data_IF_793484227093
#
_entry.id   IF_793484227093
#
_cell.length_a   1.000
_cell.length_b   1.000
_cell.length_c   1.000
_cell.angle_alpha   90.00
_cell.angle_beta   90.00
_cell.angle_gamma   90.00
#
_symmetry.space_group_name_H-M   'P 1'
#
loop_
_entity.id
_entity.type
_entity.pdbx_description
1 polymer ?
#
# COMPACT_ATOMS: atom_id res chain seq x y z
N UNK A 1 15.74 20.83 13.99
CA UNK A 1 17.17 21.19 14.93
C UNK A 1 16.00 22.22 15.73
N UNK A 2 16.66 21.75 16.64
CA UNK A 2 16.05 22.24 18.46
C UNK A 2 17.36 23.37 18.89
N UNK A 3 17.35 24.25 18.57
CA UNK A 3 18.24 24.76 19.36
C UNK A 3 18.02 25.00 21.11
N UNK A 4 17.98 24.42 22.13
CA UNK A 4 18.49 24.49 23.58
C UNK A 4 19.39 25.26 24.26
N UNK A 5 19.23 26.36 23.93
CA UNK A 5 19.75 27.75 24.66
C UNK A 5 19.26 27.85 26.75
N UNK A 6 20.18 26.73 27.31
CA UNK A 6 20.15 26.51 28.75
C UNK A 6 20.83 26.05 29.21
N UNK A 7 21.65 26.77 30.21
CA UNK A 7 22.74 26.36 31.57
C UNK A 7 22.33 24.77 31.94
N UNK A 8 22.67 24.08 31.28
CA UNK A 8 22.19 22.57 32.35
C UNK A 8 23.76 21.53 32.07
N UNK A 9 23.90 21.47 33.54
CA UNK A 9 25.24 20.48 34.07
C UNK A 9 25.65 19.83 33.24
N UNK A 10 26.40 19.24 32.85
CA UNK A 10 27.09 17.90 31.90
C UNK A 10 26.23 16.76 32.30
N UNK A 11 25.38 16.41 33.41
CA UNK A 11 25.24 15.14 34.75
C UNK A 11 23.90 15.66 33.68
N UNK A 12 23.33 16.60 34.41
CA UNK A 12 21.68 17.06 33.34
C UNK A 12 21.56 16.98 32.04
N UNK A 13 22.10 16.76 30.98
CA UNK A 13 22.20 17.04 29.54
C UNK A 13 22.40 15.38 29.25
N UNK A 14 23.33 14.76 29.77
CA UNK A 14 23.19 13.09 29.47
C UNK A 14 21.82 12.48 29.67
N UNK A 15 21.53 12.65 31.16
CA UNK A 15 19.65 12.11 31.45
C UNK A 15 18.32 12.57 30.48
N UNK A 16 18.65 14.15 29.71
CA UNK A 16 17.57 14.57 29.55
C UNK A 16 17.84 13.52 27.98
N UNK A 17 19.22 14.17 27.78
CA UNK A 17 19.46 12.96 26.43
C UNK A 17 19.38 11.52 26.29
N UNK A 18 19.23 10.73 27.19
CA UNK A 18 19.13 9.19 27.41
C UNK A 18 17.51 9.23 27.92
N UNK A 19 17.00 9.87 28.22
CA UNK A 19 15.56 9.85 28.34
C UNK A 19 14.67 10.06 26.79
N UNK A 20 14.98 11.25 25.96
CA UNK A 20 14.84 11.44 25.05
C UNK A 20 15.10 10.89 23.66
N UNK A 21 16.17 10.02 24.17
CA UNK A 21 16.60 8.55 23.40
C UNK A 21 15.84 7.26 23.82
N UNK A 22 15.35 7.12 25.13
CA UNK A 22 14.25 5.85 25.52
C UNK A 22 13.33 5.92 24.90
N UNK A 23 12.97 7.72 24.89
CA UNK A 23 11.18 7.98 24.25
C UNK A 23 11.03 7.82 22.94
N UNK A 24 11.97 8.37 22.04
CA UNK A 24 12.07 7.84 20.93
C UNK A 24 12.20 6.44 20.61
N UNK A 25 12.80 5.75 20.47
CA UNK A 25 13.02 4.22 21.14
C UNK A 25 11.81 3.18 21.34
N UNK A 26 10.90 3.74 22.84
CA UNK A 26 9.75 3.57 22.43
C UNK A 26 8.65 4.00 22.16
N UNK A 27 8.73 5.20 20.93
CA UNK A 27 7.72 5.28 19.75
C UNK A 27 7.49 4.36 18.95
N UNK A 28 6.55 3.07 19.27
CA UNK A 28 6.22 2.14 18.48
C UNK A 28 5.78 2.86 17.18
N UNK A 29 6.48 2.78 16.02
CA UNK A 29 6.48 3.53 14.91
C UNK A 29 5.02 2.16 14.29
N UNK A 30 4.01 2.89 13.65
CA UNK A 30 3.09 1.83 13.40
C UNK A 30 3.73 1.18 12.03
N UNK A 31 2.74 0.41 11.18
CA UNK A 31 3.48 -0.03 9.83
C UNK A 31 1.92 -0.16 8.62
N UNK A 32 2.79 0.36 7.70
CA UNK A 32 1.76 0.06 6.52
C UNK A 32 1.72 -1.69 5.86
N UNK A 33 0.58 -1.94 6.08
CA UNK A 33 0.31 -3.57 5.07
C UNK A 33 -0.51 -3.62 3.91
N UNK A 34 0.02 -4.06 2.51
CA UNK A 34 -0.61 -3.82 1.70
C UNK A 34 -1.59 -5.16 1.72
N UNK A 35 -2.77 -5.10 1.92
CA UNK A 35 -3.30 -6.78 1.71
C UNK A 35 -4.50 -6.76 0.27
N UNK A 36 -3.62 -7.53 -0.33
CA UNK A 36 -4.66 -8.14 -1.66
C UNK A 36 -5.75 -8.60 -1.42
N UNK A 37 -7.07 -8.04 -2.23
CA UNK A 37 -8.00 -8.46 -1.81
C UNK A 37 -8.62 -9.56 -3.39
N UNK A 38 -9.95 -10.12 -2.71
CA UNK A 38 -10.02 -10.89 -4.33
C UNK A 38 -10.51 -10.25 -5.04
N UNK A 39 -10.55 -11.24 -6.20
CA UNK A 39 -10.36 -11.22 -7.81
C UNK A 39 -11.56 -11.72 -8.20
N UNK A 40 -12.38 -12.06 -7.77
CA UNK A 40 -13.77 -12.67 -8.20
C UNK A 40 -14.50 -13.38 -7.11
N UNK A 41 -13.68 -13.94 -6.54
CA UNK A 41 -13.93 -15.44 -5.55
C UNK A 41 -13.82 -15.10 -3.76
N UNK A 42 -14.73 -14.69 -2.87
CA UNK A 42 -14.39 -14.54 -1.88
C UNK A 42 -13.70 -15.03 -0.87
N UNK A 43 -13.20 -16.23 -1.38
CA UNK A 43 -12.71 -17.56 -0.96
C UNK A 43 -11.23 -17.53 -1.05
N UNK A 44 -10.34 -16.49 -2.09
CA UNK A 44 -9.32 -16.18 -2.18
C UNK A 44 -8.80 -15.18 -1.49
N UNK A 45 -9.29 -14.49 -0.73
CA UNK A 45 -8.38 -13.92 0.27
C UNK A 45 -7.86 -14.81 1.29
N UNK A 46 -6.37 -14.14 1.78
CA UNK A 46 -5.80 -15.33 2.83
C UNK A 46 -6.28 -14.90 3.86
N UNK A 47 -5.70 -16.48 4.88
CA UNK A 47 -6.27 -16.01 6.44
C UNK A 47 -5.39 -14.99 7.23
N UNK A 48 -3.99 -14.95 6.45
CA UNK A 48 -3.09 -13.36 7.01
C UNK A 48 -3.77 -12.52 6.72
N UNK A 49 -4.53 -11.71 5.45
CA UNK A 49 -4.87 -10.27 5.54
C UNK A 49 -6.05 -10.73 6.04
N UNK A 50 -6.88 -11.67 6.18
CA UNK A 50 -8.02 -10.98 7.29
C UNK A 50 -7.99 -11.30 8.64
N UNK A 51 -6.55 -11.92 9.01
CA UNK A 51 -6.53 -11.59 10.72
C UNK A 51 -5.69 -9.86 10.40
N UNK A 52 -4.81 -9.36 9.55
CA UNK A 52 -4.22 -8.28 9.58
C UNK A 52 -5.26 -6.96 9.48
N UNK A 53 -6.74 -7.25 8.43
CA UNK A 53 -7.62 -6.14 8.83
C UNK A 53 -8.08 -6.10 9.82
N UNK A 54 -8.29 -7.02 10.80
CA UNK A 54 -8.89 -7.29 12.09
C UNK A 54 -7.80 -6.70 13.08
N UNK A 55 -6.46 -6.44 12.88
CA UNK A 55 -5.66 -6.21 13.77
C UNK A 55 -4.81 -4.78 13.73
N UNK A 56 -5.07 -4.18 12.37
CA UNK A 56 -4.60 -2.79 12.36
C UNK A 56 -5.76 -1.75 12.77
N UNK A 57 -4.79 -1.16 13.25
CA UNK A 57 -5.93 0.44 13.45
C UNK A 57 -7.16 1.11 12.77
N UNK A 58 -6.33 1.21 11.52
CA UNK A 58 -7.10 1.92 10.31
C UNK A 58 -7.14 1.08 8.87
N UNK A 59 -7.73 1.28 8.29
CA UNK A 59 -8.07 0.68 6.92
C UNK A 59 -8.12 1.99 5.74
N UNK A 60 -7.32 1.58 4.74
CA UNK A 60 -7.30 2.98 3.71
C UNK A 60 -7.64 2.05 2.84
N UNK A 61 -8.38 2.30 1.97
CA UNK A 61 -9.65 1.23 1.23
C UNK A 61 -9.84 2.39 -0.36
N UNK A 62 -9.74 1.88 -1.29
CA UNK A 62 -9.89 3.27 -2.92
C UNK A 62 -11.49 3.19 -2.52
N UNK A 63 -12.38 2.48 -2.61
CA UNK A 63 -13.84 2.82 -3.01
C UNK A 63 -14.36 1.99 -1.54
N UNK A 64 -14.43 2.58 -0.67
CA UNK A 64 -14.95 2.44 0.85
C UNK A 64 -16.69 1.98 0.62
N UNK A 65 -17.66 2.32 -0.61
CA UNK A 65 -18.63 1.37 -0.53
C UNK A 65 -18.77 0.24 -1.04
N UNK A 66 -17.38 -0.06 -1.79
CA UNK A 66 -16.97 -1.34 -2.24
C UNK A 66 -16.53 -2.37 -0.98
N UNK A 67 -15.62 -1.83 -0.43
CA UNK A 67 -14.54 -2.34 0.26
C UNK A 67 -15.76 -2.62 1.54
N UNK A 68 -16.60 -1.89 1.74
CA UNK A 68 -17.12 -2.54 2.92
C UNK A 68 -18.23 -4.14 2.94
N UNK A 69 -18.52 -4.13 2.20
CA UNK A 69 -19.39 -4.91 1.54
C UNK A 69 -18.27 -6.68 2.07
N UNK A 70 -16.76 -6.23 1.77
CA UNK A 70 -16.16 -7.46 1.80
C UNK A 70 -15.81 -7.38 3.54
N UNK A 71 -15.35 -6.00 3.86
CA UNK A 71 -15.35 -6.12 5.69
C UNK A 71 -16.68 -7.00 6.09
N UNK A 72 -17.69 -6.66 5.90
CA UNK A 72 -18.85 -7.34 6.83
C UNK A 72 -18.90 -8.64 6.36
N UNK A 73 -19.00 -9.05 5.09
CA UNK A 73 -18.64 -10.39 4.89
C UNK A 73 -18.07 -11.53 6.23
N UNK A 74 -16.38 -10.54 6.43
CA UNK A 74 -15.61 -11.18 7.22
C UNK A 74 -15.65 -10.89 8.41
N UNK A 75 -16.68 -10.18 8.80
CA UNK A 75 -17.02 -9.65 10.52
C UNK A 75 -15.69 -8.96 10.56
N UNK A 76 -15.08 -8.26 9.60
CA UNK A 76 -14.04 -6.88 10.42
C UNK A 76 -14.73 -5.79 10.56
N UNK A 77 -14.45 -5.16 11.99
CA UNK A 77 -15.21 -4.21 12.23
C UNK A 77 -13.85 -2.82 12.34
N UNK A 78 -13.15 -3.27 11.70
CA UNK A 78 -11.78 -2.47 11.86
C UNK A 78 -12.00 -0.40 11.01
N UNK A 79 -12.02 0.13 11.23
CA UNK A 79 -12.18 1.89 11.18
C UNK A 79 -11.53 1.50 9.96
N UNK A 80 -12.45 2.37 8.54
CA UNK A 80 -12.11 2.89 7.24
C UNK A 80 -11.73 4.48 6.91
N UNK A 81 -11.05 4.56 6.04
CA UNK A 81 -10.84 5.33 5.06
C UNK A 81 -10.56 5.82 3.52
N UNK A 82 -11.22 6.52 3.56
CA UNK A 82 -10.86 6.36 1.63
C UNK A 82 -9.66 6.58 1.18
N UNK A 83 -9.02 6.09 0.36
CA UNK A 83 -7.72 6.72 -0.47
C UNK A 83 -7.45 6.25 -1.63
N UNK A 84 -8.06 6.98 -2.85
CA UNK A 84 -8.41 7.34 -3.97
C UNK A 84 -7.30 8.08 -4.63
N UNK A 85 -7.49 8.20 -6.20
CA UNK A 85 -6.66 8.56 -7.12
C UNK A 85 -6.45 10.21 -6.81
N UNK A 86 -8.08 10.84 -6.98
CA UNK A 86 -7.91 12.02 -6.87
C UNK A 86 -7.47 13.10 -5.36
N UNK A 87 -7.34 11.99 -4.16
CA UNK A 87 -6.69 12.05 -2.66
C UNK A 87 -5.27 12.21 -2.14
N UNK A 88 -4.40 11.04 -3.19
CA UNK A 88 -3.35 10.30 -2.93
C UNK A 88 -2.30 10.93 -2.47
N UNK A 89 -2.13 11.86 -2.87
CA UNK A 89 -0.79 12.69 -2.44
C UNK A 89 -0.84 13.30 -0.96
N UNK A 90 -1.93 13.84 -0.50
CA UNK A 90 -1.95 14.64 0.79
C UNK A 90 -2.96 13.63 1.49
N UNK A 91 -3.19 12.75 0.95
CA UNK A 91 -3.69 11.93 2.15
C UNK A 91 -3.05 10.59 2.45
N UNK A 92 -2.17 10.21 1.58
CA UNK A 92 -0.28 9.62 1.82
C UNK A 92 0.51 10.48 2.92
N UNK A 93 0.50 11.90 2.54
CA UNK A 93 1.24 12.97 3.98
C UNK A 93 0.74 12.37 5.19
N UNK A 94 -1.01 12.55 5.19
CA UNK A 94 -1.51 11.96 6.31
C UNK A 94 -1.25 10.97 6.56
N UNK A 95 -1.43 9.96 6.30
CA UNK A 95 -1.29 8.53 6.56
C UNK A 95 -0.25 8.45 7.49
N UNK A 96 1.35 8.39 6.47
CA UNK A 96 2.65 8.45 7.15
C UNK A 96 2.54 9.18 8.34
N UNK A 97 2.17 10.65 8.55
CA UNK A 97 2.28 11.01 9.90
C UNK A 97 1.66 10.31 11.07
N UNK A 98 0.50 9.68 10.19
CA UNK A 98 -0.14 8.62 11.28
C UNK A 98 0.87 7.14 11.78
N UNK A 99 1.07 6.58 10.77
CA UNK A 99 2.03 5.50 10.96
C UNK A 99 3.12 6.03 11.88
N UNK A 100 4.07 7.69 11.94
CA UNK A 100 4.63 7.85 12.50
C UNK A 100 4.48 7.72 14.29
N UNK A 101 3.60 8.43 14.44
CA UNK A 101 2.21 8.16 15.39
C UNK A 101 2.29 6.46 16.48
N UNK A 102 2.59 5.69 15.39
CA UNK A 102 2.04 4.49 15.74
C UNK A 102 0.83 3.76 15.56
N UNK A 103 -0.05 4.32 14.53
CA UNK A 103 -0.99 3.87 13.30
C UNK A 103 -0.48 2.72 12.57
N UNK A 104 -0.89 1.57 12.69
CA UNK A 104 -0.66 0.58 12.00
C UNK A 104 -2.01 0.41 11.00
N UNK A 105 -1.76 0.64 9.37
CA UNK A 105 -2.19 0.58 8.47
C UNK A 105 -2.13 -0.15 7.65
N UNK A 106 -3.67 -0.75 7.03
CA UNK A 106 -3.67 -1.72 5.85
C UNK A 106 -4.46 -0.75 5.11
N UNK A 107 -3.51 -0.87 3.47
CA UNK A 107 -4.15 -0.87 2.33
C UNK A 107 -4.76 -1.59 1.69
N UNK A 108 -5.58 -1.92 1.27
CA UNK A 108 -6.71 -2.04 0.44
C UNK A 108 -7.39 -1.37 -0.99
N UNK A 109 -7.44 -2.44 -1.90
CA UNK A 109 -8.22 -1.73 -3.67
C UNK A 109 -9.11 -2.33 -3.54
N UNK A 110 -9.62 -2.29 -4.27
CA UNK A 110 -11.46 -2.63 -4.82
C UNK A 110 -10.93 -4.31 -5.38
N UNK A 111 -10.01 -4.43 -5.88
CA UNK A 111 -9.74 -6.12 -6.10
C UNK A 111 -8.35 -5.82 -6.54
N UNK A 112 -7.47 -7.02 -5.90
CA UNK A 112 -6.52 -7.54 -6.45
C UNK A 112 -5.06 -7.38 -5.17
N UNK A 113 -3.59 -7.04 -5.85
CA UNK A 113 -2.89 -6.29 -4.87
C UNK A 113 -2.68 -4.94 -5.15
N UNK A 114 -2.54 -4.15 -3.90
CA UNK A 114 -2.38 -2.71 -4.11
C UNK A 114 -1.42 -2.32 -4.09
N UNK A 115 -1.08 -1.24 -5.18
CA UNK A 115 0.41 -0.46 -5.50
C UNK A 115 0.67 -0.94 -6.64
N UNK A 116 -0.63 -1.84 -7.36
CA UNK A 116 -0.20 -2.13 -9.11
C UNK A 116 -1.02 -1.72 -9.39
N UNK A 117 -0.94 -0.58 -10.70
CA UNK A 117 -1.75 0.50 -11.41
C UNK A 117 -2.87 0.74 -10.40
N UNK A 118 -2.78 1.12 -9.30
CA UNK A 118 -3.91 1.91 -8.33
C UNK A 118 -3.18 2.72 -7.50
N UNK A 119 -3.84 3.87 -7.16
CA UNK A 119 -2.84 4.70 -6.18
C UNK A 119 -2.00 4.59 -4.88
N UNK A 120 -2.00 3.42 -4.46
CA UNK A 120 -0.74 2.76 -3.49
C UNK A 120 0.02 3.11 -3.97
N UNK A 121 0.73 2.95 -4.95
CA UNK A 121 2.14 3.57 -4.95
C UNK A 121 2.84 4.59 -4.83
N UNK A 122 1.95 5.93 -4.75
CA UNK A 122 2.41 6.89 -4.07
C UNK A 122 2.25 6.69 -2.21
N UNK A 123 1.40 6.21 -1.91
CA UNK A 123 1.66 5.75 -0.51
C UNK A 123 3.06 4.59 0.27
N UNK A 124 3.15 4.39 -0.89
CA UNK A 124 4.12 3.61 -0.37
C UNK A 124 4.91 3.94 -0.80
N UNK A 125 5.75 5.13 -1.96
CA UNK A 125 6.54 5.65 -1.73
C UNK A 125 6.91 6.67 -0.96
N UNK A 126 6.09 7.00 -0.32
CA UNK A 126 5.66 8.38 0.73
C UNK A 126 6.09 7.51 1.82
N UNK A 127 5.91 6.22 2.13
CA UNK A 127 6.44 5.60 3.52
C UNK A 127 7.85 5.22 3.51
N UNK A 128 8.10 4.88 2.40
CA UNK A 128 9.69 4.39 1.82
C UNK A 128 10.94 5.72 2.43
N UNK A 129 9.89 6.70 1.53
CA UNK A 129 11.06 8.12 1.71
C UNK A 129 10.89 8.48 3.53
N UNK A 130 9.70 8.02 4.04
CA UNK A 130 9.83 8.69 5.68
C UNK A 130 10.17 7.44 6.10
N UNK A 131 11.18 6.51 6.31
CA UNK A 131 11.53 5.17 6.43
C UNK A 131 10.11 4.74 7.66
N UNK A 132 8.94 4.42 6.91
CA UNK A 132 7.71 4.08 7.84
C UNK A 132 7.86 2.33 7.24
N UNK A 133 8.00 1.18 8.62
CA UNK A 133 7.78 0.09 7.92
C UNK A 133 6.84 -0.15 6.73
N UNK A 134 7.07 -1.22 6.10
CA UNK A 134 6.07 -1.36 5.02
C UNK A 134 5.76 -3.37 4.90
N UNK A 135 5.04 -3.72 3.99
CA UNK A 135 5.15 -5.06 3.43
C UNK A 135 3.76 -5.49 2.90
N UNK A 136 3.94 -6.06 1.87
CA UNK A 136 3.05 -6.51 1.14
C UNK A 136 2.46 -7.92 1.61
N UNK A 137 1.52 -8.49 1.65
CA UNK A 137 0.70 -9.82 2.05
C UNK A 137 0.20 -10.43 0.36
N UNK A 138 1.13 -11.66 0.04
CA UNK A 138 0.97 -12.28 -1.27
C UNK A 138 -0.43 -12.62 -0.59
N UNK A 139 -1.20 -12.35 -2.43
CA UNK A 139 -2.36 -12.79 -2.29
C UNK A 139 -3.26 -12.48 -3.90
N UNK A 140 -4.56 -12.48 -4.31
CA UNK A 140 -4.60 -12.67 -5.37
C UNK A 140 -4.31 -11.76 -6.55
N UNK A 141 -3.56 -11.82 -7.67
CA UNK A 141 -3.11 -10.74 -8.72
C UNK A 141 -3.58 -11.51 -10.27
N UNK A 142 -4.47 -10.66 -10.60
CA UNK A 142 -5.62 -10.86 -11.97
C UNK A 142 -4.10 -11.40 -12.69
N UNK A 143 -3.01 -10.45 -13.07
CA UNK A 143 -1.66 -10.32 -14.07
C UNK A 143 -1.63 -11.95 -14.32
N UNK A 144 -1.25 -12.58 -13.17
CA UNK A 144 -0.77 -13.35 -12.79
C UNK A 144 -1.33 -14.70 -12.92
N UNK A 145 -2.58 -14.47 -12.41
CA UNK A 145 -3.31 -15.81 -12.45
C UNK A 145 -4.00 -15.95 -13.80
N UNK A 146 -4.14 -14.70 -15.08
CA UNK A 146 -4.29 -15.16 -15.93
C UNK A 146 -3.10 -15.46 -16.78
N UNK A 147 -2.36 -15.24 -16.46
CA UNK A 147 -0.76 -15.42 -16.95
C UNK A 147 -0.16 -17.33 -17.29
N UNK A 148 -0.94 -17.89 -15.97
CA UNK A 148 -0.74 -19.11 -15.52
C UNK A 148 -1.80 -20.03 -16.56
N UNK A 149 -2.97 -19.34 -16.47
CA UNK A 149 -4.25 -20.42 -17.67
C UNK A 149 -3.78 -19.70 -19.29
N UNK A 150 -3.28 -18.94 -19.21
CA UNK A 150 -3.00 -18.47 -21.28
C UNK A 150 -2.27 -19.55 -21.80
N UNK A 151 -1.55 -20.55 -21.17
CA UNK A 151 -1.04 -21.52 -22.77
C UNK A 151 -0.02 -20.46 -23.01
N UNK A 152 0.52 -19.09 -23.02
CA UNK A 152 2.02 -18.32 -23.36
C UNK A 152 2.75 -18.63 -22.90
N UNK A 153 4.32 -18.15 -23.43
CA UNK A 153 5.29 -18.51 -22.84
C UNK A 153 4.97 -17.65 -21.57
N UNK A 154 5.38 -17.96 -20.43
CA UNK A 154 5.28 -17.52 -18.89
C UNK A 154 6.86 -16.91 -18.25
N UNK A 155 7.93 -17.44 -19.21
CA UNK A 155 9.44 -17.29 -18.50
C UNK A 155 9.20 -16.00 -18.39
N UNK A 156 9.38 -15.22 -19.17
CA UNK A 156 9.42 -13.66 -19.70
C UNK A 156 8.36 -12.95 -19.94
N UNK A 157 7.97 -11.94 -19.34
CA UNK A 157 6.71 -10.95 -19.94
C UNK A 157 6.92 -9.59 -19.46
N UNK A 158 5.55 -8.96 -20.10
CA UNK A 158 5.65 -7.70 -19.61
C UNK A 158 4.35 -7.09 -18.77
N UNK A 159 4.01 -6.44 -18.29
CA UNK A 159 2.92 -5.81 -17.79
C UNK A 159 3.03 -4.70 -17.92
N UNK A 160 1.84 -4.05 -19.11
CA UNK A 160 2.12 -3.15 -19.55
C UNK A 160 0.38 -1.88 -18.69
N UNK A 161 0.10 -2.73 -17.82
CA UNK A 161 -1.39 -2.23 -17.27
C UNK A 161 -2.37 -1.74 -18.09
N UNK A 162 -2.72 -0.66 -17.60
CA UNK A 162 -3.88 -0.57 -18.06
C UNK A 162 -3.57 1.30 -19.54
N UNK A 163 -4.23 0.47 -21.00
CA UNK A 163 -3.81 1.20 -22.10
C UNK A 163 -4.79 2.82 -22.09
N UNK A 164 -4.03 3.90 -22.44
CA UNK A 164 -4.61 5.06 -21.77
C UNK A 164 -6.18 5.62 -22.43
N UNK A 165 -6.82 6.28 -21.98
CA UNK A 165 -7.96 6.53 -22.83
C UNK A 165 -8.11 7.84 -24.04
N UNK A 166 -6.79 8.07 -24.02
CA UNK A 166 -6.61 8.77 -24.93
C UNK A 166 -6.22 8.30 -26.39
N UNK A 167 -6.94 8.30 -27.58
CA UNK A 167 -6.78 7.52 -28.57
C UNK A 167 -5.51 7.64 -29.52
N UNK A 168 -4.53 8.96 -29.53
CA UNK A 168 -3.46 9.13 -29.70
C UNK A 168 -2.31 8.20 -29.08
N UNK A 169 -2.08 8.35 -27.76
CA UNK A 169 -1.41 7.80 -26.94
C UNK A 169 -1.52 6.46 -26.91
N UNK A 170 -2.52 5.83 -26.96
CA UNK A 170 -3.07 4.23 -27.04
C UNK A 170 -2.56 3.75 -28.25
N UNK A 171 -2.64 4.27 -29.29
CA UNK A 171 -2.23 4.21 -30.55
C UNK A 171 -0.49 3.79 -30.67
N UNK A 172 0.16 5.00 -29.73
CA UNK A 172 1.53 4.99 -29.89
C UNK A 172 2.44 3.98 -29.11
N UNK A 173 1.63 3.67 -28.03
CA UNK A 173 1.81 2.41 -26.98
C UNK A 173 1.83 1.00 -27.89
N UNK A 174 0.46 0.95 -28.80
CA UNK A 174 0.56 -0.15 -29.29
C UNK A 174 1.44 -0.60 -30.71
N UNK A 175 1.79 0.57 -31.09
CA UNK A 175 2.76 0.32 -32.23
C UNK A 175 4.00 -0.13 -32.04
N UNK A 176 4.04 0.03 -30.40
CA UNK A 176 5.74 0.08 -29.55
C UNK A 176 5.42 -1.68 -29.23
N UNK A 177 4.28 -1.85 -28.46
CA UNK A 177 4.27 -3.12 -28.19
C UNK A 177 4.38 -4.36 -29.66
N UNK A 178 3.94 -3.46 -30.60
CA UNK A 178 4.31 -4.63 -31.92
C UNK A 178 5.68 -4.83 -32.28
N UNK A 179 6.84 -4.92 -31.52
CA UNK A 179 8.11 -5.10 -31.73
C UNK A 179 7.97 -6.30 -30.21
N UNK A 180 7.51 -6.24 -29.25
CA UNK A 180 7.36 -6.57 -27.94
C UNK A 180 7.58 -8.69 -28.50
N UNK A 181 8.43 -9.11 -27.95
CA UNK A 181 8.66 -10.35 -28.48
C UNK A 181 8.23 -11.32 -27.17
N UNK A 182 8.34 -10.51 -25.64
CA UNK A 182 7.35 -11.70 -24.52
C UNK A 182 6.18 -11.33 -24.75
N UNK A 183 5.22 -12.05 -23.60
CA UNK A 183 4.40 -12.57 -23.44
C UNK A 183 3.61 -10.57 -22.81
N UNK A 184 2.84 -10.23 -23.74
CA UNK A 184 2.34 -9.22 -23.06
C UNK A 184 0.95 -8.94 -22.12
N UNK A 185 0.62 -8.61 -20.76
CA UNK A 185 -0.55 -8.51 -20.46
C UNK A 185 -1.13 -7.30 -19.74
N UNK A 186 -1.82 -7.19 -20.68
CA UNK A 186 -3.08 -5.67 -20.53
C UNK A 186 -4.18 -5.76 -19.37
N UNK A 187 -4.45 -4.69 -18.50
CA UNK A 187 -5.48 -4.46 -17.87
C UNK A 187 -6.94 -3.79 -18.85
#
# INVERSE_FOLDING_TARGET
>A
MWVLKGWISGAGKAIIMEKLVKQMENQKTGKLYLCATPIGNLDDITLRVLNTLKEVDLIAAEDTRHSIKLLNHFHIKTPMTSYHEYNKVDKAKYLVEQMKNGVSIALITDAGTPGISDPGEELVRQCYEAGVPLTSLPGPAACITALTISGLATRRFCFEAFLPSDKKKKQWILEELKRETRTIILY
#
